data_IF_380197704504
#
_entry.id   IF_380197704504
#
_cell.length_a   1.000
_cell.length_b   1.000
_cell.length_c   1.000
_cell.angle_alpha   90.00
_cell.angle_beta   90.00
_cell.angle_gamma   90.00
#
_symmetry.space_group_name_H-M   'P 1'
#
loop_
_entity.id
_entity.type
_entity.pdbx_description
1 polymer ?
#
# COMPACT_ATOMS: atom_id res chain seq x y z
N UNK A 1 9.18 -30.11 -3.25
CA UNK A 1 9.45 -28.91 -3.47
C UNK A 1 8.43 -28.06 -2.51
N UNK A 2 8.67 -27.69 -1.53
CA UNK A 2 8.19 -27.43 -0.67
C UNK A 2 7.91 -25.60 -1.00
N UNK A 3 6.46 -25.66 -0.98
CA UNK A 3 6.73 -23.63 -1.05
C UNK A 3 7.09 -22.99 0.40
N UNK A 4 7.55 -22.01 0.26
CA UNK A 4 8.17 -21.33 1.23
C UNK A 4 6.88 -20.36 1.50
N UNK A 5 6.41 -20.66 2.64
CA UNK A 5 5.45 -20.28 3.36
C UNK A 5 5.74 -18.89 3.80
N UNK A 6 5.02 -17.53 2.71
CA UNK A 6 5.89 -16.61 3.45
C UNK A 6 5.27 -15.95 4.73
N UNK A 7 6.09 -15.91 5.64
CA UNK A 7 5.52 -14.99 7.12
C UNK A 7 5.44 -13.85 6.82
N UNK A 8 4.37 -12.94 6.59
CA UNK A 8 4.22 -11.82 6.64
C UNK A 8 3.89 -11.25 7.87
N UNK A 9 4.87 -10.75 8.65
CA UNK A 9 4.46 -9.72 9.88
C UNK A 9 4.02 -8.35 9.53
N UNK A 10 2.68 -8.50 10.69
CA UNK A 10 2.14 -7.31 10.39
C UNK A 10 2.70 -6.81 11.29
N UNK A 11 2.94 -5.08 11.25
CA UNK A 11 3.15 -3.96 12.30
C UNK A 11 1.84 -3.07 12.48
N UNK A 12 1.66 -3.04 13.68
CA UNK A 12 0.39 -2.08 14.12
C UNK A 12 0.78 -1.25 14.46
N UNK A 13 0.28 0.26 13.79
CA UNK A 13 0.51 1.53 13.68
C UNK A 13 -0.35 2.09 14.42
N UNK A 14 0.14 2.54 15.87
CA UNK A 14 -0.96 3.40 16.55
C UNK A 14 -1.03 5.27 15.72
N UNK A 15 -2.27 5.45 15.52
CA UNK A 15 -2.42 6.84 15.20
C UNK A 15 -3.22 7.93 15.88
N UNK A 16 -3.29 9.25 15.72
CA UNK A 16 -4.21 10.09 16.59
C UNK A 16 -5.28 9.90 15.69
N UNK A 17 -6.39 9.56 16.59
CA UNK A 17 -7.84 9.72 16.24
C UNK A 17 -8.08 10.46 15.09
N UNK A 18 -7.78 11.73 15.38
CA UNK A 18 -7.90 12.74 13.76
C UNK A 18 -7.27 12.19 12.41
N UNK A 19 -6.03 11.70 12.45
CA UNK A 19 -5.54 11.30 11.73
C UNK A 19 -6.04 10.03 11.10
N UNK A 20 -6.62 9.16 12.01
CA UNK A 20 -7.32 8.07 11.91
C UNK A 20 -8.96 8.26 11.02
N UNK A 21 -9.41 9.08 11.45
CA UNK A 21 -10.45 9.93 10.53
C UNK A 21 -10.58 10.09 9.12
N UNK A 22 -9.50 11.16 9.02
CA UNK A 22 -9.13 11.70 7.53
C UNK A 22 -8.83 10.78 6.85
N UNK A 23 -7.93 9.61 7.04
CA UNK A 23 -7.61 8.46 6.93
C UNK A 23 -8.24 7.51 5.72
N UNK A 24 -9.68 7.11 6.27
CA UNK A 24 -11.05 6.98 6.23
C UNK A 24 -11.41 7.25 5.48
N UNK A 25 -11.43 8.53 5.28
CA UNK A 25 -12.38 9.36 3.85
C UNK A 25 -11.41 9.29 2.50
N UNK A 26 -9.91 8.60 2.45
CA UNK A 26 -9.38 9.13 1.24
C UNK A 26 -9.18 7.41 0.38
N UNK A 27 -9.67 7.97 -1.09
CA UNK A 27 -10.08 6.87 -1.91
C UNK A 27 -8.86 5.56 -1.90
N UNK A 28 -7.37 6.18 -1.72
CA UNK A 28 -6.51 4.97 -1.68
C UNK A 28 -6.89 3.46 -0.91
N UNK A 29 -7.34 4.20 0.17
CA UNK A 29 -7.54 3.80 1.54
C UNK A 29 -9.01 2.52 1.41
N UNK A 30 -9.87 2.94 0.98
CA UNK A 30 -10.91 2.37 0.48
C UNK A 30 -10.37 1.07 -0.40
N UNK A 31 -9.26 1.47 -1.33
CA UNK A 31 -8.53 0.32 -2.65
C UNK A 31 -7.97 -0.83 -1.61
N UNK A 32 -7.58 -0.76 -0.41
CA UNK A 32 -6.83 -0.79 0.74
C UNK A 32 -6.31 -2.74 -0.28
N UNK A 33 -7.57 -3.11 0.08
CA UNK A 33 -7.49 -5.08 -0.69
C UNK A 33 -7.07 -4.94 -1.82
N UNK A 34 -7.98 -4.36 -3.02
CA UNK A 34 -7.46 -4.93 -3.89
C UNK A 34 -5.77 -4.32 -4.57
N UNK A 35 -5.39 -3.80 -4.06
CA UNK A 35 -4.17 -3.11 -3.94
C UNK A 35 -2.97 -3.97 -3.41
N UNK A 36 -3.73 -4.91 -2.25
CA UNK A 36 -2.54 -5.78 -1.60
C UNK A 36 -2.88 -7.06 -2.16
N UNK A 37 -3.95 -7.89 -2.26
CA UNK A 37 -4.20 -8.72 -3.69
C UNK A 37 -3.29 -8.47 -4.90
N UNK A 38 -3.45 -7.17 -5.68
CA UNK A 38 -2.48 -7.23 -6.57
C UNK A 38 -0.75 -7.04 -6.09
N UNK A 39 -0.48 -6.19 -4.91
CA UNK A 39 1.21 -6.90 -4.72
C UNK A 39 1.51 -8.53 -4.30
N UNK A 40 0.18 -9.00 -4.07
CA UNK A 40 0.69 -10.38 -3.61
C UNK A 40 1.14 -11.36 -4.76
N UNK A 41 0.11 -11.07 -6.08
CA UNK A 41 0.01 -11.91 -7.25
C UNK A 41 1.03 -11.44 -8.04
N UNK A 42 1.33 -9.94 -8.65
CA UNK A 42 2.26 -9.12 -9.52
C UNK A 42 3.57 -8.94 -9.24
N UNK A 43 4.58 -9.06 -9.88
CA UNK A 43 5.89 -8.78 -9.77
C UNK A 43 5.76 -7.54 -9.77
N UNK A 44 5.29 -6.60 -10.66
CA UNK A 44 4.60 -5.28 -10.63
C UNK A 44 3.69 -4.55 -10.47
N UNK A 45 3.28 -3.65 -9.89
CA UNK A 45 2.22 -2.91 -10.16
C UNK A 45 1.92 -1.17 -10.50
N UNK A 46 1.32 -0.53 -10.81
CA UNK A 46 1.05 0.66 -11.19
C UNK A 46 -0.38 0.68 -10.68
N UNK A 47 -0.28 2.11 -9.80
CA UNK A 47 -1.15 2.96 -9.11
C UNK A 47 -1.35 4.16 -9.81
N UNK A 48 -2.43 4.14 -10.34
CA UNK A 48 -3.22 5.08 -10.87
C UNK A 48 -4.15 5.96 -10.03
N UNK A 49 -3.72 7.38 -10.35
CA UNK A 49 -5.45 8.36 -9.13
C UNK A 49 -5.12 9.51 -9.22
N UNK A 50 -6.02 10.63 -9.14
CA UNK A 50 -5.74 11.93 -8.88
C UNK A 50 -4.92 12.23 -7.85
N UNK A 51 -4.16 13.83 -7.87
CA UNK A 51 -3.85 14.35 -7.04
C UNK A 51 -4.99 14.76 -5.59
N UNK A 52 -4.39 14.46 -4.84
CA UNK A 52 -5.12 14.43 -3.20
C UNK A 52 -5.78 13.04 -2.81
N UNK A 53 -5.51 12.02 -3.78
CA UNK A 53 -6.43 10.92 -3.27
C UNK A 53 -5.82 9.76 -2.33
N UNK A 54 -4.51 10.55 -2.01
CA UNK A 54 -3.75 9.85 -0.88
C UNK A 54 -2.64 8.72 -1.55
N UNK A 55 -2.21 9.00 -2.27
CA UNK A 55 -1.54 7.59 -3.40
C UNK A 55 -0.03 7.96 -2.68
N UNK A 56 0.76 8.93 -2.65
CA UNK A 56 2.30 8.72 -2.03
C UNK A 56 2.42 8.80 -0.75
N UNK A 57 1.10 9.05 -0.02
CA UNK A 57 1.41 8.98 1.68
C UNK A 57 0.77 7.57 2.11
N UNK A 58 -0.49 7.09 1.51
CA UNK A 58 -0.92 5.40 1.79
C UNK A 58 -0.10 4.16 1.07
N UNK A 59 0.30 4.38 0.04
CA UNK A 59 0.50 3.13 -0.29
C UNK A 59 2.14 2.21 0.23
N UNK A 60 2.78 3.08 0.19
CA UNK A 60 4.14 3.15 1.21
C UNK A 60 3.71 2.45 2.55
N UNK A 61 2.58 3.02 3.39
CA UNK A 61 2.05 2.27 4.59
C UNK A 61 1.46 1.05 4.40
N UNK A 62 0.47 0.82 3.42
CA UNK A 62 0.21 -0.50 3.37
C UNK A 62 1.16 -1.50 3.17
N UNK A 63 2.09 -1.53 2.64
CA UNK A 63 3.00 -2.37 1.84
C UNK A 63 3.56 -2.23 3.08
N UNK A 64 4.44 -0.90 4.18
CA UNK A 64 5.28 -1.40 5.40
C UNK A 64 4.58 -1.82 6.60
N UNK A 65 3.40 -2.20 6.47
CA UNK A 65 2.45 -2.98 7.73
C UNK A 65 2.30 -4.17 7.39
N UNK A 66 2.23 -4.74 5.96
CA UNK A 66 1.89 -5.85 5.78
C UNK A 66 2.69 -6.84 5.38
N UNK A 67 4.52 -6.08 4.61
CA UNK A 67 5.72 -7.00 3.75
C UNK A 67 6.98 -6.63 4.60
N UNK A 68 6.90 -7.05 5.63
CA UNK A 68 8.12 -5.85 6.23
C UNK A 68 8.91 -7.76 6.48
N UNK A 69 9.73 -8.21 5.39
CA UNK A 69 10.04 -9.47 5.55
C UNK A 69 11.67 -9.66 4.72
N UNK A 70 12.84 -10.45 4.45
CA UNK A 70 14.11 -10.41 4.12
C UNK A 70 13.38 -11.03 2.19
N UNK A 71 12.12 -10.81 1.84
CA UNK A 71 11.93 -11.38 0.75
C UNK A 71 10.88 -9.99 0.04
N UNK A 72 10.82 -9.33 0.80
CA UNK A 72 10.54 -7.85 0.06
C UNK A 72 10.18 -7.44 -1.80
N UNK A 73 9.54 -7.09 -1.96
CA UNK A 73 8.92 -6.88 -3.15
C UNK A 73 9.25 -5.71 -3.53
N UNK A 74 10.37 -4.88 -4.03
CA UNK A 74 10.39 -3.55 -4.31
C UNK A 74 9.45 -2.85 -4.98
N UNK A 75 8.98 -1.81 -4.17
CA UNK A 75 7.87 -1.06 -4.39
C UNK A 75 8.02 0.62 -5.06
N UNK A 76 7.80 0.92 -6.31
CA UNK A 76 7.84 2.11 -6.45
C UNK A 76 6.45 2.96 -6.90
N UNK A 77 6.40 3.82 -5.97
CA UNK A 77 5.03 4.93 -5.80
C UNK A 77 5.75 6.29 -6.75
N UNK A 78 4.94 6.41 -7.96
CA UNK A 78 5.45 7.28 -8.63
C UNK A 78 4.16 8.31 -9.07
N UNK A 79 4.26 9.37 -8.41
CA UNK A 79 3.63 10.65 -8.67
C UNK A 79 3.33 10.96 -10.53
N UNK A 80 2.56 10.75 -11.17
CA UNK A 80 2.16 10.95 -12.70
C UNK A 80 0.98 12.01 -12.57
N UNK A 81 1.87 13.23 -12.95
CA UNK A 81 0.67 14.61 -12.83
C UNK A 81 -0.05 14.43 -14.27
N UNK A 82 -0.88 14.25 -15.11
CA UNK A 82 -1.26 14.28 -16.18
C UNK A 82 -1.92 15.66 -15.94
N UNK A 83 -1.01 16.43 -16.74
CA UNK A 83 -1.61 18.13 -15.89
C UNK A 83 -2.64 18.55 -17.72
N UNK A 84 -3.68 18.64 -17.06
CA UNK A 84 -4.52 18.97 -18.29
C UNK A 84 -4.15 20.71 -18.08
#
# INVERSE_FOLDING_TARGET
>A
MGAKKRLGYVVHVKRPDDVEKGRQNLPIVMMEQEIMEAIHEMAAIIVCGETGCGKTTQVPQLVDSKFTGPESKAMAVNQVEVGL
#
